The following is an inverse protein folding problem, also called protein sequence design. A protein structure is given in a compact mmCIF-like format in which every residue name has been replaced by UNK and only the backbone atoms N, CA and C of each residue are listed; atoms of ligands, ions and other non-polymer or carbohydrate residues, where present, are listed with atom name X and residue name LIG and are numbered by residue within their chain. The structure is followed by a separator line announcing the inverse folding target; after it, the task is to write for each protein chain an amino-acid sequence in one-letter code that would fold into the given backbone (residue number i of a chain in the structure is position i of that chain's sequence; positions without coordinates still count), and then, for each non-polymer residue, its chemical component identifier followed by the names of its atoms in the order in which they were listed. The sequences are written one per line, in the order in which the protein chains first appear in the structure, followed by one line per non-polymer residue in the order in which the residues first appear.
data_IF_084837623649
#
_entry.id   IF_084837623649
#
_cell.length_a   1.000
_cell.length_b   1.000
_cell.length_c   1.000
_cell.angle_alpha   90.00
_cell.angle_beta   90.00
_cell.angle_gamma   90.00
#
_symmetry.space_group_name_H-M   'P 1'
#
loop_
_entity.id
_entity.type
_entity.pdbx_description
1 polymer ?
#
# COMPACT_ATOMS: atom_id res chain seq x y z
N UNK A 1 7.72 12.20 -15.21
CA UNK A 1 9.04 11.81 -14.35
C UNK A 1 7.86 10.92 -13.19
N UNK A 2 7.93 9.86 -13.19
CA UNK A 2 7.75 8.76 -11.58
C UNK A 2 8.49 9.72 -10.77
N UNK A 3 7.22 10.03 -10.09
CA UNK A 3 7.32 10.10 -8.22
C UNK A 3 8.05 9.29 -7.44
N UNK A 4 8.60 9.36 -6.63
CA UNK A 4 9.08 8.20 -5.44
C UNK A 4 8.46 9.00 -4.41
N UNK A 5 7.95 7.95 -3.29
CA UNK A 5 7.81 7.96 -2.32
C UNK A 5 8.84 6.84 -1.47
N UNK A 6 9.55 7.60 -0.33
CA UNK A 6 10.19 7.12 0.66
C UNK A 6 9.56 6.49 1.82
N UNK A 7 9.57 5.17 2.37
CA UNK A 7 8.73 4.39 2.94
C UNK A 7 9.57 5.01 4.58
N UNK A 8 8.09 5.53 5.14
CA UNK A 8 7.53 6.15 6.18
C UNK A 8 7.05 5.24 7.25
N UNK A 9 7.25 5.39 8.82
CA UNK A 9 6.62 5.47 9.74
C UNK A 9 5.06 4.78 9.49
N UNK A 10 4.30 5.48 8.83
CA UNK A 10 2.93 5.63 8.45
C UNK A 10 2.60 4.20 7.90
N UNK A 11 3.57 3.94 6.93
CA UNK A 11 3.51 3.31 5.70
C UNK A 11 3.88 2.01 6.35
N UNK A 12 4.88 1.52 6.80
CA UNK A 12 5.60 1.06 7.57
C UNK A 12 4.03 0.30 8.99
N UNK A 13 3.46 1.03 9.66
CA UNK A 13 2.49 0.77 10.62
C UNK A 13 1.60 -0.28 9.80
N UNK A 14 1.03 0.39 8.44
CA UNK A 14 -0.12 -0.16 7.75
C UNK A 14 0.31 -1.68 7.15
N UNK A 15 1.78 -1.68 6.47
CA UNK A 15 2.92 -3.23 6.84
C UNK A 15 2.01 -3.90 7.50
N UNK A 16 2.50 -3.00 8.74
CA UNK A 16 2.42 -4.48 9.85
C UNK A 16 0.95 -4.99 10.40
N UNK A 17 0.08 -4.25 10.24
CA UNK A 17 -1.20 -4.38 9.97
C UNK A 17 -1.65 -5.50 9.46
N UNK A 18 -1.59 -5.47 7.97
CA UNK A 18 -2.00 -6.17 6.58
C UNK A 18 -0.94 -7.55 6.86
N UNK A 19 0.49 -7.92 7.81
CA UNK A 19 0.92 -8.60 8.39
C UNK A 19 0.36 -9.64 9.33
N UNK A 20 -0.43 -8.47 10.25
CA UNK A 20 -0.70 -9.18 11.71
C UNK A 20 -2.02 -9.97 11.22
N UNK A 21 -2.92 -9.54 9.76
CA UNK A 21 -3.93 -10.43 9.37
C UNK A 21 -3.84 -12.15 9.18
N UNK A 22 -2.39 -12.09 8.69
CA UNK A 22 -2.01 -13.29 8.37
C UNK A 22 -3.04 -14.55 7.76
N UNK A 23 -3.22 -13.60 6.76
CA UNK A 23 -3.89 -13.70 5.37
C UNK A 23 -2.84 -14.11 3.83
N UNK A 24 -3.58 -15.71 3.20
CA UNK A 24 -3.03 -15.07 1.87
C UNK A 24 -3.96 -15.04 1.26
N UNK A 25 -3.04 -15.43 -0.25
CA UNK A 25 -3.80 -14.24 -1.23
C UNK A 25 -4.87 -14.46 -1.61
N UNK A 26 -5.30 -15.95 -1.20
CA UNK A 26 -6.78 -16.34 -1.74
C UNK A 26 -7.92 -15.76 -0.58
N UNK A 27 -7.48 -15.54 0.21
CA UNK A 27 -8.64 -15.06 1.67
C UNK A 27 -8.63 -13.88 0.80
N UNK A 28 -7.51 -12.85 1.04
CA UNK A 28 -7.52 -11.86 0.41
C UNK A 28 -8.79 -11.04 -0.85
N UNK A 29 -8.29 -11.99 -2.06
CA UNK A 29 -9.44 -11.91 -3.00
C UNK A 29 -10.85 -12.30 -2.35
N UNK A 30 -10.68 -12.97 -1.36
CA UNK A 30 -12.62 -13.29 -1.01
C UNK A 30 -12.86 -11.66 -0.05
N UNK A 31 -11.93 -11.45 1.11
CA UNK A 31 -12.00 -9.77 1.34
C UNK A 31 -12.36 -8.52 0.95
N UNK A 32 -11.40 -8.54 -0.18
CA UNK A 32 -12.01 -7.50 -1.59
C UNK A 32 -12.10 -6.33 -0.45
N UNK A 33 -11.57 -5.05 -0.36
CA UNK A 33 -11.53 -3.91 0.17
C UNK A 33 -10.52 -3.13 -0.22
N UNK A 34 -10.89 -1.85 -0.72
CA UNK A 34 -9.87 -1.01 -1.60
C UNK A 34 -9.42 -0.02 -0.61
N UNK A 35 -9.95 -0.07 0.59
CA UNK A 35 -9.80 1.29 1.64
C UNK A 35 -10.07 1.20 3.09
N UNK A 36 -9.29 -0.38 3.82
CA UNK A 36 -9.39 -1.06 4.48
C UNK A 36 -8.50 -0.48 5.66
N UNK A 37 -7.18 -0.01 4.84
CA UNK A 37 -6.47 0.59 5.86
C UNK A 37 -6.08 1.97 5.03
N UNK A 38 -6.04 3.00 6.39
CA UNK A 38 -5.60 3.87 6.60
C UNK A 38 -4.62 4.70 7.17
N UNK A 39 -4.11 5.88 6.78
CA UNK A 39 -2.85 6.27 8.18
C UNK A 39 -2.22 7.72 7.49
N UNK A 40 -2.62 8.70 8.38
CA UNK A 40 -2.07 10.21 7.45
C UNK A 40 -2.96 10.47 6.54
N UNK A 41 -1.49 10.18 5.31
CA UNK A 41 -1.28 10.13 3.96
C UNK A 41 -1.86 9.49 3.01
N UNK A 42 -2.37 8.37 4.11
CA UNK A 42 -2.56 6.80 2.93
C UNK A 42 -3.89 6.32 3.33
N UNK A 43 -4.39 5.47 2.32
CA UNK A 43 -5.91 5.43 2.07
C UNK A 43 -5.92 4.24 1.08
N UNK A 44 -6.09 2.99 1.46
CA UNK A 44 -5.71 1.73 0.51
C UNK A 44 -6.59 0.47 1.16
N UNK A 45 -6.12 -0.56 0.21
CA UNK A 45 -6.15 -2.08 0.71
C UNK A 45 -6.23 -2.93 -0.58
N UNK A 46 -6.79 -4.34 -0.26
CA UNK A 46 -6.48 -5.23 -1.72
C UNK A 46 -7.47 -5.43 -2.68
N UNK A 47 -7.27 -5.17 -3.61
CA UNK A 47 -8.24 -5.42 -4.90
C UNK A 47 -7.44 -6.40 -5.24
N UNK A 48 -8.93 -7.48 -5.47
CA UNK A 48 -9.07 -8.73 -6.32
C UNK A 48 -9.04 -9.25 -7.00
N UNK A 49 -8.82 -8.04 -8.68
CA UNK A 49 -8.78 -7.91 -9.83
C UNK A 49 -7.74 -7.86 -10.35
N UNK A 50 -6.54 -7.14 -9.19
CA UNK A 50 -5.18 -7.01 -9.62
C UNK A 50 -4.42 -7.50 -8.50
N UNK A 51 -5.04 -8.61 -7.69
CA UNK A 51 -4.10 -9.27 -7.09
C UNK A 51 -3.13 -8.46 -6.02
N UNK A 52 -3.44 -7.34 -5.54
CA UNK A 52 -2.17 -6.36 -4.89
C UNK A 52 -3.27 -5.56 -4.25
N UNK A 53 -2.51 -4.73 -3.74
CA UNK A 53 -2.61 -3.69 -2.08
C UNK A 53 -2.02 -2.59 -3.08
N UNK A 54 -3.28 -1.67 -3.15
CA UNK A 54 -3.76 -0.11 -3.85
C UNK A 54 -3.88 0.49 -2.62
N UNK A 55 -3.43 1.64 -3.37
CA UNK A 55 -3.01 2.65 -2.44
C UNK A 55 -3.01 4.14 -2.75
N UNK A 56 -3.89 5.24 -2.53
CA UNK A 56 -3.89 6.62 -2.66
C UNK A 56 -2.84 7.36 -1.70
N UNK A 57 -2.01 7.84 -2.13
CA UNK A 57 -1.24 8.77 -1.03
C UNK A 57 -1.56 10.37 -1.76
N UNK A 58 -1.57 11.25 -0.56
CA UNK A 58 -1.63 12.60 -0.49
C UNK A 58 -0.69 13.15 -0.09
N UNK A 59 -0.09 13.95 -1.06
CA UNK A 59 0.73 15.03 -0.79
C UNK A 59 0.16 16.34 0.28
N UNK A 60 1.14 17.30 0.96
CA UNK A 60 0.73 18.55 1.52
C UNK A 60 0.01 19.60 0.77
N UNK A 61 0.00 19.15 -0.78
CA UNK A 61 -1.00 20.24 -1.63
C UNK A 61 -2.67 19.50 -2.03
N UNK A 62 -2.40 18.44 -1.84
CA UNK A 62 -3.93 17.39 -1.68
C UNK A 62 -3.84 17.12 -3.10
N UNK A 63 -2.38 16.94 -3.74
CA UNK A 63 -2.19 16.00 -4.60
C UNK A 63 -2.75 14.57 -4.77
N UNK A 64 -3.27 13.81 -5.19
CA UNK A 64 -3.27 12.53 -4.58
C UNK A 64 -2.19 11.77 -5.79
N UNK A 65 -2.10 11.08 -5.56
CA UNK A 65 -0.67 9.63 -6.29
C UNK A 65 -1.59 8.60 -6.00
N UNK A 66 -1.39 7.27 -6.88
CA UNK A 66 -1.02 5.80 -6.58
C UNK A 66 -0.41 5.01 -6.73
N UNK A 67 -0.21 4.19 -5.82
CA UNK A 67 1.06 2.83 -6.52
C UNK A 67 0.11 1.59 -5.47
N UNK A 68 0.85 0.74 -6.45
CA UNK A 68 -0.01 -0.69 -5.90
C UNK A 68 1.59 -1.69 -5.84
N UNK A 69 1.58 -2.54 -4.88
CA UNK A 69 2.57 -3.88 -4.83
C UNK A 69 1.64 -5.23 -4.49
N UNK A 70 2.47 -6.05 -4.35
CA UNK A 70 1.55 -7.76 -4.63
C UNK A 70 1.85 -8.01 -2.45
N UNK A 71 0.90 -8.86 -2.32
CA UNK A 71 1.06 -9.59 -0.54
C UNK A 71 2.95 -10.33 -0.32
N UNK A 72 3.39 -10.43 -1.62
CA UNK A 72 4.59 -10.84 -0.96
C UNK A 72 5.74 -9.75 -0.78
N UNK A 73 5.39 -8.36 -1.02
CA UNK A 73 5.93 -7.70 -0.77
C UNK A 73 5.92 -6.89 0.67
N UNK A 74 4.97 -7.17 1.61
CA UNK A 74 4.82 -7.01 2.71
C UNK A 74 6.17 -6.83 3.36
N UNK A 75 6.34 -7.87 3.62
CA UNK A 75 7.58 -8.60 4.79
C UNK A 75 8.64 -8.10 4.24
N UNK A 76 9.05 -7.65 2.85
CA UNK A 76 10.02 -7.26 2.23
C UNK A 76 10.19 -5.10 2.34
N UNK A 77 8.96 -4.55 2.77
CA UNK A 77 8.82 -3.32 3.11
C UNK A 77 8.87 -3.29 4.46
N UNK A 78 8.18 -4.25 6.04
CA UNK A 78 8.85 -4.31 6.97
C UNK A 78 10.08 -4.28 7.61
N UNK A 79 11.11 -5.43 6.59
CA UNK A 79 12.52 -5.63 6.79
C UNK A 79 13.23 -4.74 6.30
N UNK A 80 12.50 -3.39 5.47
CA UNK A 80 13.35 -2.46 5.22
C UNK A 80 14.34 -2.49 3.80
N UNK A 81 14.54 -4.00 3.40
CA UNK A 81 14.69 -4.07 2.00
C UNK A 81 14.19 -3.39 0.55
N UNK A 82 12.63 -2.57 0.74
CA UNK A 82 12.04 -2.24 -0.24
C UNK A 82 12.05 -0.65 0.31
N UNK A 83 12.59 0.48 0.18
CA UNK A 83 13.18 1.67 1.03
C UNK A 83 12.14 3.00 0.28
N UNK A 84 11.89 3.00 -0.77
CA UNK A 84 11.31 4.06 -1.76
C UNK A 84 10.39 2.67 -2.63
N UNK A 85 8.85 3.57 -2.81
CA UNK A 85 8.11 2.97 -3.87
C UNK A 85 7.58 4.09 -4.92
N UNK A 86 7.05 3.81 -6.19
CA UNK A 86 7.01 4.29 -7.52
C UNK A 86 5.63 4.77 -7.26
N UNK A 87 5.11 6.15 -7.60
CA UNK A 87 4.34 6.88 -7.44
C UNK A 87 3.71 7.40 -8.90
N UNK A 88 2.40 6.66 -9.07
CA UNK A 88 1.77 7.42 -10.27
C UNK A 88 0.92 8.62 -9.66
N UNK A 89 0.69 9.86 -10.39
CA UNK A 89 -0.18 11.12 -10.31
C UNK A 89 -1.79 10.18 -10.72
N UNK A 90 -2.50 10.48 -9.71
CA UNK A 90 -4.20 10.00 -10.27
C UNK A 90 -4.27 10.84 -11.01
N UNK A 91 -5.27 10.39 -12.12
CA UNK A 91 -5.78 11.03 -13.24
C UNK A 91 -7.00 11.58 -13.35
#
# INVERSE_FOLDING_TARGET
MASRLKINSDFISICNQIQKENLDLEVWCLIESSDQFQANNFCGGFDATEEEFCFSYYEKNEIEYWFQFPLADIERFVNGEIKEIELRKAE
#
